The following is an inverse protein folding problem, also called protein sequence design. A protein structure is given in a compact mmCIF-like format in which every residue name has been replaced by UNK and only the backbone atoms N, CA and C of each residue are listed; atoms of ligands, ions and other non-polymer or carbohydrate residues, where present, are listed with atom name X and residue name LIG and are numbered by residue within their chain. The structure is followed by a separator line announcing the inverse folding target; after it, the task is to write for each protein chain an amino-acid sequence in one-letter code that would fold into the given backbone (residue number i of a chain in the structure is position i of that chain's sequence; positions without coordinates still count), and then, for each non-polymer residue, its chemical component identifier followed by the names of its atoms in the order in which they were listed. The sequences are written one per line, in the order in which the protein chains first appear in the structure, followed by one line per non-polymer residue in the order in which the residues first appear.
data_IF_374428868234
#
_entry.id   IF_374428868234
#
_cell.length_a   1.000
_cell.length_b   1.000
_cell.length_c   1.000
_cell.angle_alpha   90.00
_cell.angle_beta   90.00
_cell.angle_gamma   90.00
#
_symmetry.space_group_name_H-M   'P 1'
#
loop_
_entity.id
_entity.type
_entity.pdbx_description
1 polymer ?
#
# COMPACT_ATOMS: atom_id res chain seq x y z
N UNK A 1 -15.22 -5.35 7.14
CA UNK A 1 -14.19 -4.31 6.73
C UNK A 1 -13.07 -3.52 7.69
N UNK A 2 -12.31 -4.33 7.94
CA UNK A 2 -11.49 -4.03 8.90
C UNK A 2 -10.55 -2.40 8.81
N UNK A 3 -11.57 -1.42 8.82
CA UNK A 3 -10.78 0.20 8.80
C UNK A 3 -9.50 0.11 9.50
N UNK A 4 -8.64 -0.03 9.71
CA UNK A 4 -7.58 0.26 10.73
C UNK A 4 -7.41 1.96 10.62
N UNK A 5 -7.90 3.05 11.43
CA UNK A 5 -7.67 4.50 11.69
C UNK A 5 -6.61 4.47 12.34
N UNK A 6 -5.40 4.79 11.17
CA UNK A 6 -4.06 5.18 11.38
C UNK A 6 -4.11 6.61 11.61
N UNK A 7 -2.95 7.32 12.33
CA UNK A 7 -3.04 8.36 12.55
C UNK A 7 -2.22 9.02 12.09
N UNK A 8 -2.48 10.30 10.94
CA UNK A 8 -1.12 10.97 9.98
C UNK A 8 -0.18 10.62 10.92
N UNK A 9 0.63 10.80 11.93
CA UNK A 9 1.92 11.22 12.61
C UNK A 9 2.75 9.87 12.90
N UNK A 10 1.58 8.51 12.86
CA UNK A 10 1.76 7.04 12.24
C UNK A 10 2.54 6.78 10.66
N UNK A 11 2.34 7.68 9.75
CA UNK A 11 2.08 7.39 8.67
C UNK A 11 3.34 8.36 8.05
N UNK A 12 4.52 7.48 7.37
CA UNK A 12 5.71 7.48 6.75
C UNK A 12 5.50 8.91 6.13
N UNK A 13 6.06 9.93 7.00
CA UNK A 13 5.33 11.28 5.93
C UNK A 13 6.31 11.47 4.57
N UNK A 14 7.54 10.49 4.45
CA UNK A 14 7.82 10.43 2.61
C UNK A 14 7.04 9.70 1.99
N UNK A 15 6.44 8.53 2.70
CA UNK A 15 5.52 7.72 1.42
C UNK A 15 4.32 8.96 0.61
N UNK A 16 3.65 9.76 1.96
CA UNK A 16 3.07 10.58 1.69
C UNK A 16 3.55 11.60 0.43
N UNK A 17 4.55 12.04 1.20
CA UNK A 17 5.02 13.07 0.20
C UNK A 17 5.78 13.00 -1.03
N UNK A 18 5.74 11.64 -1.38
CA UNK A 18 5.97 11.01 -2.44
C UNK A 18 4.82 10.66 -3.31
N UNK A 19 3.67 10.30 -2.90
CA UNK A 19 2.42 10.09 -3.59
C UNK A 19 1.53 11.33 -3.55
N UNK A 20 1.68 12.46 -3.00
CA UNK A 20 1.00 13.85 -3.09
C UNK A 20 1.86 14.38 -4.12
N UNK A 21 2.88 14.13 -4.34
CA UNK A 21 4.01 14.74 -5.49
C UNK A 21 3.57 13.94 -7.00
N UNK A 22 3.12 12.59 -6.77
CA UNK A 22 2.60 12.06 -8.12
C UNK A 22 1.30 12.73 -8.83
N UNK A 23 1.17 12.29 -10.44
CA UNK A 23 0.40 13.18 -10.87
C UNK A 23 -0.89 12.10 -10.83
N UNK A 24 -2.19 12.76 -11.02
CA UNK A 24 -3.62 11.96 -10.27
C UNK A 24 -4.04 10.34 -11.52
N UNK A 25 -3.16 10.27 -12.91
CA UNK A 25 -3.37 8.92 -13.03
C UNK A 25 -2.50 7.97 -12.54
N UNK A 26 -1.52 8.16 -12.14
CA UNK A 26 -0.34 7.33 -11.38
C UNK A 26 -1.03 6.89 -10.05
N UNK A 27 -1.47 8.31 -9.52
CA UNK A 27 -2.08 7.46 -8.05
C UNK A 27 -2.99 6.77 -8.17
N UNK A 28 -3.90 6.98 -9.47
CA UNK A 28 -5.48 6.30 -9.12
C UNK A 28 -5.04 4.67 -10.04
N UNK A 29 -3.81 4.61 -11.13
CA UNK A 29 -3.56 3.56 -11.25
C UNK A 29 -3.12 2.53 -10.78
N UNK A 30 -2.03 2.79 -9.50
CA UNK A 30 -1.42 2.03 -7.73
C UNK A 30 -3.21 1.38 -7.16
N UNK A 31 -3.52 2.58 -7.15
CA UNK A 31 -5.08 2.02 -5.98
C UNK A 31 -5.68 0.84 -6.62
N UNK A 32 -6.00 1.07 -8.24
CA UNK A 32 -6.97 0.02 -8.72
C UNK A 32 -5.66 -1.23 -8.83
N UNK A 33 -4.04 -1.17 -8.69
CA UNK A 33 -3.17 -2.27 -8.74
C UNK A 33 -3.77 -2.83 -7.55
N UNK A 34 -3.39 -2.36 -6.31
CA UNK A 34 -3.13 -2.33 -5.06
C UNK A 34 -4.77 -3.33 -4.78
N UNK A 35 -6.20 -2.79 -5.44
CA UNK A 35 -7.37 -2.92 -4.98
C UNK A 35 -7.64 -4.66 -5.93
N UNK A 36 -7.15 -4.50 -7.12
CA UNK A 36 -7.00 -6.19 -7.79
C UNK A 36 -6.02 -7.09 -7.06
N UNK A 37 -4.43 -6.89 -6.47
CA UNK A 37 -4.17 -7.92 -5.69
C UNK A 37 -4.85 -8.35 -4.89
N UNK A 38 -5.49 -6.92 -3.84
CA UNK A 38 -6.31 -7.81 -2.71
C UNK A 38 -7.54 -8.67 -3.13
N UNK A 39 -7.97 -8.26 -4.13
CA UNK A 39 -8.76 -9.30 -4.27
C UNK A 39 -8.94 -10.73 -4.93
N UNK A 40 -7.54 -10.80 -5.52
CA UNK A 40 -7.00 -11.92 -5.87
C UNK A 40 -6.41 -12.88 -5.08
N UNK A 41 -6.06 -12.39 -3.53
CA UNK A 41 -5.75 -12.74 -2.44
C UNK A 41 -7.04 -12.90 -1.50
N UNK A 42 -8.51 -12.38 -2.10
CA UNK A 42 -9.33 -12.96 -1.14
C UNK A 42 -10.21 -13.70 -1.61
N UNK A 43 -9.71 -14.23 -3.00
CA UNK A 43 -10.56 -14.84 -3.66
C UNK A 43 -9.59 -15.81 -4.42
N UNK A 44 -8.80 -15.98 -4.06
CA UNK A 44 -7.57 -17.32 -4.29
C UNK A 44 -7.13 -17.52 -3.00
N UNK A 45 -6.55 -18.30 -2.93
CA UNK A 45 -5.43 -19.33 -2.08
C UNK A 45 -4.65 -18.44 -1.42
N UNK A 46 -4.51 -18.03 -0.54
CA UNK A 46 -3.47 -17.22 0.77
C UNK A 46 -2.25 -17.74 0.21
N UNK A 47 -1.34 -16.91 0.43
CA UNK A 47 0.59 -17.18 -0.25
C UNK A 47 1.11 -17.66 1.00
N UNK A 48 1.29 -19.06 0.86
CA UNK A 48 2.00 -19.65 1.93
C UNK A 48 2.75 -19.07 2.89
N UNK A 49 3.31 -18.60 2.26
CA UNK A 49 4.24 -17.54 3.51
C UNK A 49 4.02 -15.79 2.79
N UNK A 50 3.77 -15.20 3.42
CA UNK A 50 3.50 -13.66 3.03
C UNK A 50 4.75 -13.24 3.47
N UNK A 51 6.21 -12.79 2.75
CA UNK A 51 7.49 -12.73 3.10
C UNK A 51 7.04 -10.82 3.14
N UNK A 52 7.43 -10.75 4.57
CA UNK A 52 7.29 -9.29 5.27
C UNK A 52 8.34 -8.19 4.74
N UNK A 53 8.73 -8.07 3.79
CA UNK A 53 9.80 -6.94 3.13
C UNK A 53 9.71 -5.78 3.75
N UNK A 54 10.25 -5.45 5.08
CA UNK A 54 10.24 -4.30 5.58
C UNK A 54 11.62 -3.34 4.20
N UNK A 55 11.19 -2.64 3.89
CA UNK A 55 12.31 -1.81 2.91
C UNK A 55 12.37 -0.52 3.80
N UNK A 56 13.85 -0.73 4.62
CA UNK A 56 14.01 0.21 5.40
C UNK A 56 15.08 0.73 4.16
N UNK A 57 14.67 2.37 3.89
CA UNK A 57 15.39 2.82 3.22
C UNK A 57 16.95 3.43 4.28
N UNK A 58 18.26 2.99 3.53
CA UNK A 58 18.98 3.46 4.12
C UNK A 58 18.96 5.30 3.73
N UNK A 59 18.92 5.64 4.66
CA UNK A 59 19.70 7.33 5.42
C UNK A 59 20.42 7.73 4.47
#
# INVERSE_FOLDING_TARGET
MVVHKVKMEEEDSQDLNFWLNQPAYKRIAEVSRLRNEYYTWLLGDFPKHIDKTVSIRKL
#
